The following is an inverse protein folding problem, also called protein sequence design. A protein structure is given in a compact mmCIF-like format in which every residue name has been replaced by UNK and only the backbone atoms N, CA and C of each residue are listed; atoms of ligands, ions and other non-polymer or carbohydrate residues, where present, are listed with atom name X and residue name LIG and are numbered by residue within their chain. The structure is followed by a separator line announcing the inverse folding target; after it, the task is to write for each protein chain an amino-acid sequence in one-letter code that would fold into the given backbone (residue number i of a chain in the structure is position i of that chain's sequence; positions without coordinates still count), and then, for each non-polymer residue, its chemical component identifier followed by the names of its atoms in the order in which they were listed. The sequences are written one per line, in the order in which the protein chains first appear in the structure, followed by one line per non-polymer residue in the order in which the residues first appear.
data_IF_285579865703
#
_entry.id   IF_285579865703
#
_cell.length_a   1.000
_cell.length_b   1.000
_cell.length_c   1.000
_cell.angle_alpha   90.00
_cell.angle_beta   90.00
_cell.angle_gamma   90.00
#
_symmetry.space_group_name_H-M   'P 1'
#
loop_
_entity.id
_entity.type
_entity.pdbx_description
1 polymer ?
#
# COMPACT_ATOMS: atom_id res chain seq x y z
N UNK A 1 -2.95 17.38 -3.83
CA UNK A 1 -4.16 17.33 -2.76
C UNK A 1 -4.09 15.89 -1.71
N UNK A 2 -4.77 15.97 -0.85
CA UNK A 2 -5.01 14.86 0.17
C UNK A 2 -6.31 13.88 -0.59
N UNK A 3 -5.21 13.16 -0.23
CA UNK A 3 -5.71 11.57 -0.95
C UNK A 3 -7.20 11.21 -0.28
N UNK A 4 -8.54 11.67 -0.36
CA UNK A 4 -9.73 11.16 0.47
C UNK A 4 -9.58 9.41 0.29
N UNK A 5 -8.94 8.27 1.15
CA UNK A 5 -9.14 7.02 1.24
C UNK A 5 -11.05 6.94 1.25
N UNK A 6 -11.70 6.27 0.17
CA UNK A 6 -13.22 5.83 0.07
C UNK A 6 -13.65 5.13 1.38
N UNK A 7 -14.66 4.87 1.92
CA UNK A 7 -14.45 3.89 3.69
C UNK A 7 -14.68 2.80 3.14
N UNK A 8 -15.22 2.07 1.67
CA UNK A 8 -15.39 1.24 1.43
C UNK A 8 -14.09 0.27 1.00
N UNK A 9 -13.00 1.18 0.56
CA UNK A 9 -11.61 0.74 0.77
C UNK A 9 -10.73 -0.08 2.04
N UNK A 10 -11.34 0.97 3.03
CA UNK A 10 -10.84 1.19 4.73
C UNK A 10 -11.73 -0.23 4.73
N UNK A 11 -12.55 -0.88 4.62
CA UNK A 11 -13.04 -2.28 4.95
C UNK A 11 -12.32 -3.16 4.47
N UNK A 12 -11.88 -3.60 3.02
CA UNK A 12 -10.94 -3.92 2.27
C UNK A 12 -9.79 -3.98 3.26
N UNK A 13 -9.02 -3.07 3.07
CA UNK A 13 -7.72 -3.05 4.15
C UNK A 13 -8.27 -4.09 5.15
N UNK A 14 -8.67 -3.80 6.23
CA UNK A 14 -9.13 -4.10 7.28
C UNK A 14 -9.55 -5.60 7.20
N UNK A 15 -10.22 -5.86 6.10
CA UNK A 15 -10.01 -7.68 6.10
C UNK A 15 -8.56 -8.42 5.65
N UNK A 16 -8.00 -7.25 5.24
CA UNK A 16 -6.80 -8.45 4.53
C UNK A 16 -5.62 -7.86 5.66
N UNK A 17 -5.78 -7.46 6.77
CA UNK A 17 -4.93 -7.04 7.54
C UNK A 17 -4.29 -8.37 8.34
N UNK A 18 -5.17 -9.43 8.90
CA UNK A 18 -4.20 -10.51 9.07
C UNK A 18 -3.41 -11.34 8.04
N UNK A 19 -3.49 -11.03 7.09
CA UNK A 19 -2.17 -10.81 6.20
C UNK A 19 -0.90 -10.84 6.49
N UNK A 20 -0.62 -10.04 7.28
CA UNK A 20 0.68 -9.10 6.94
C UNK A 20 0.39 -8.68 8.72
N UNK A 21 2.18 -8.48 8.56
CA UNK A 21 2.60 -7.78 9.97
C UNK A 21 2.31 -6.03 9.60
N UNK A 22 2.34 -5.69 11.02
CA UNK A 22 1.91 -4.32 11.21
C UNK A 22 2.84 -3.76 10.32
N UNK A 23 3.89 -3.64 9.95
CA UNK A 23 4.89 -2.47 8.89
C UNK A 23 4.17 -2.93 7.46
N UNK A 24 3.86 -4.11 7.42
CA UNK A 24 3.81 -4.89 6.04
C UNK A 24 2.52 -4.57 5.47
N UNK A 25 1.29 -4.29 6.25
CA UNK A 25 0.41 -3.61 6.33
C UNK A 25 0.10 -2.31 5.97
N UNK A 26 0.83 -1.57 6.96
CA UNK A 26 1.26 0.05 6.21
C UNK A 26 1.55 0.20 4.87
N UNK A 27 2.51 -0.59 4.49
CA UNK A 27 3.23 -0.28 3.27
C UNK A 27 2.07 -1.09 1.97
N UNK A 28 1.54 -2.00 2.32
CA UNK A 28 0.54 -2.54 1.06
C UNK A 28 -0.79 -1.23 1.12
N UNK A 29 -1.48 -0.89 2.61
CA UNK A 29 -2.31 0.29 2.58
C UNK A 29 -2.16 1.41 1.71
N UNK A 30 -0.76 2.10 1.83
CA UNK A 30 -0.41 2.95 1.29
C UNK A 30 -0.33 2.75 -0.73
N UNK A 31 0.32 1.36 -0.58
CA UNK A 31 0.45 1.09 -1.88
C UNK A 31 -0.82 0.81 -2.89
N UNK A 32 -1.59 0.51 -1.85
CA UNK A 32 -2.98 0.00 -2.72
C UNK A 32 -3.72 1.64 -2.82
N UNK A 33 -3.71 2.22 -2.20
CA UNK A 33 -4.34 3.83 -2.22
C UNK A 33 -3.71 4.42 -2.95
N UNK A 34 -1.97 4.40 -3.40
CA UNK A 34 -1.88 4.92 -4.43
C UNK A 34 -1.55 4.65 -5.57
N UNK A 35 -2.10 2.92 -5.77
CA UNK A 35 -2.75 2.60 -6.65
C UNK A 35 -3.92 2.55 -7.67
N UNK A 36 -5.26 2.97 -6.57
CA UNK A 36 -6.50 3.58 -6.69
C UNK A 36 -6.72 5.09 -7.29
N UNK A 37 -5.38 5.80 -6.75
CA UNK A 37 -5.67 7.33 -6.70
C UNK A 37 -4.23 7.74 -7.82
N UNK A 38 -3.87 6.42 -8.65
CA UNK A 38 -3.14 7.14 -9.51
C UNK A 38 -3.56 7.01 -11.08
N UNK A 39 -3.77 7.74 -11.73
CA UNK A 39 -5.01 8.03 -13.12
C UNK A 39 -3.97 7.25 -14.25
N UNK A 40 -3.36 6.53 -14.36
CA UNK A 40 -1.68 6.12 -15.20
C UNK A 40 -1.22 4.64 -14.88
N UNK A 41 -0.42 4.50 -15.41
CA UNK A 41 -0.07 3.28 -15.37
C UNK A 41 0.87 2.92 -13.68
N UNK A 42 0.35 1.82 -13.23
CA UNK A 42 0.27 0.94 -11.92
C UNK A 42 1.70 0.56 -11.53
N UNK A 43 2.70 1.40 -11.64
CA UNK A 43 3.85 1.13 -11.13
C UNK A 43 4.26 1.43 -9.49
N UNK A 44 5.61 0.38 -9.11
CA UNK A 44 5.53 0.87 -7.55
C UNK A 44 5.67 2.19 -6.98
N UNK A 45 6.57 2.82 -8.27
CA UNK A 45 7.17 4.43 -7.69
C UNK A 45 6.15 5.21 -8.44
N UNK A 46 4.95 4.96 -9.16
CA UNK A 46 4.36 6.01 -9.30
C UNK A 46 3.16 5.77 -8.71
N UNK A 47 2.71 4.22 -7.70
CA UNK A 47 1.60 4.04 -6.84
C UNK A 47 2.28 4.94 -4.94
N UNK A 48 3.84 4.81 -5.13
CA UNK A 48 4.50 5.38 -4.34
C UNK A 48 4.37 6.93 -3.80
N UNK A 49 4.22 7.51 -4.99
CA UNK A 49 4.32 8.96 -5.42
C UNK A 49 3.08 9.49 -5.31
N UNK A 50 1.96 8.51 -5.78
CA UNK A 50 0.35 8.86 -5.73
C UNK A 50 -0.25 8.85 -4.44
N UNK A 51 0.56 7.74 -3.68
CA UNK A 51 -0.13 7.99 -2.12
C UNK A 51 0.86 8.77 -1.03
N UNK A 52 1.41 9.75 -1.69
CA UNK A 52 2.22 11.25 -1.18
C UNK A 52 3.33 10.63 -0.55
N UNK A 53 3.88 9.36 -0.54
CA UNK A 53 5.30 8.93 0.12
C UNK A 53 6.50 9.97 -0.51
N UNK A 54 6.50 10.10 -1.86
CA UNK A 54 7.99 10.42 -2.74
C UNK A 54 8.27 11.49 -1.41
N UNK A 55 9.60 11.52 -1.33
CA UNK A 55 10.39 12.48 -0.15
C UNK A 55 10.01 12.54 1.38
N UNK A 56 8.70 11.57 1.87
CA UNK A 56 8.95 10.95 3.37
C UNK A 56 8.77 10.08 3.50
N UNK A 57 9.23 9.48 2.72
CA UNK A 57 9.81 7.78 3.26
C UNK A 57 10.71 6.91 1.81
N UNK A 58 11.93 6.19 2.07
CA UNK A 58 12.61 5.90 1.21
C UNK A 58 11.71 4.82 0.90
N UNK A 59 11.81 5.06 -0.91
CA UNK A 59 11.23 4.28 -1.89
C UNK A 59 11.53 2.68 -1.61
N UNK A 60 12.78 2.35 -1.09
CA UNK A 60 12.99 0.74 -0.81
C UNK A 60 12.45 0.08 0.03
N UNK A 61 11.47 0.80 0.97
CA UNK A 61 10.27 0.17 1.87
C UNK A 61 9.17 -0.59 0.40
N UNK A 62 8.97 -0.12 -0.50
CA UNK A 62 7.74 -0.68 -1.75
C UNK A 62 8.85 -1.73 -2.13
N UNK A 63 9.72 -2.07 -2.61
CA UNK A 63 10.52 -2.76 -3.49
C UNK A 63 11.12 -4.09 -2.01
N UNK A 64 11.51 -3.75 -1.10
CA UNK A 64 11.39 -4.68 0.91
C UNK A 64 10.32 -5.31 0.74
N UNK A 65 8.75 -4.58 0.18
CA UNK A 65 7.72 -5.26 0.72
C UNK A 65 7.50 -6.40 -0.17
N UNK A 66 7.58 -6.72 -1.47
CA UNK A 66 7.37 -7.62 -2.58
C UNK A 66 8.42 -8.34 -2.71
N UNK A 67 9.75 -7.65 -1.66
CA UNK A 67 11.33 -9.17 -2.23
C UNK A 67 11.34 -9.78 -0.70
N UNK A 68 10.45 -9.00 0.43
CA UNK A 68 11.17 -9.63 2.29
C UNK A 68 10.37 -9.56 2.91
N UNK A 69 8.99 -8.77 2.53
CA UNK A 69 8.30 -9.26 3.63
C UNK A 69 7.36 -10.57 3.43
N UNK A 70 7.16 -10.98 5.10
CA UNK A 70 6.23 -12.69 5.35
C UNK A 70 4.93 -11.43 4.92
N UNK A 71 4.03 -11.85 4.27
CA UNK A 71 2.35 -12.34 4.06
C UNK A 71 1.90 -13.14 3.77
N UNK A 72 0.88 -13.75 4.50
CA UNK A 72 0.01 -14.87 4.51
C UNK A 72 -1.79 -14.70 3.90
N UNK A 73 -1.60 -15.53 2.76
CA UNK A 73 -3.21 -15.23 2.24
C UNK A 73 -3.93 -16.29 2.79
N UNK A 74 -3.56 -17.39 3.48
CA UNK A 74 -4.53 -18.19 4.19
C UNK A 74 -5.40 -17.47 5.12
N UNK A 75 -4.96 -16.44 5.94
CA UNK A 75 -5.67 -16.03 7.05
C UNK A 75 -6.90 -15.23 7.20
N UNK A 76 -7.31 -15.13 6.04
CA UNK A 76 -8.61 -14.47 5.42
C UNK A 76 -9.47 -15.29 4.78
#
# INVERSE_FOLDING_TARGET
MPVTVPPSLLIVLEVLRPCFTAPSYLTFSALVTGALSAGGARTITGMWQAAGLAGRAHWSRAHRFFSRAVWDLDQV
#
